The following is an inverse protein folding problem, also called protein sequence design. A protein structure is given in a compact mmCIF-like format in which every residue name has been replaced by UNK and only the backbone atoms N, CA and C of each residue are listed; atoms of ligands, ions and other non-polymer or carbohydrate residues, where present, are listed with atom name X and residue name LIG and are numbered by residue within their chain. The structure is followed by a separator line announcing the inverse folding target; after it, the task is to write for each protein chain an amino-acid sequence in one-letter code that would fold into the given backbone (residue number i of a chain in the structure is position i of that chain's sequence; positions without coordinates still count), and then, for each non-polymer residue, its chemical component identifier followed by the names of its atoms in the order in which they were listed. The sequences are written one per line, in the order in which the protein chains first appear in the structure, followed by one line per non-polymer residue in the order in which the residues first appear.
data_IF_892491238223
#
_entry.id   IF_892491238223
#
_cell.length_a   1.000
_cell.length_b   1.000
_cell.length_c   1.000
_cell.angle_alpha   90.00
_cell.angle_beta   90.00
_cell.angle_gamma   90.00
#
_symmetry.space_group_name_H-M   'P 1'
#
loop_
_entity.id
_entity.type
_entity.pdbx_description
1 polymer ?
#
# COMPACT_ATOMS: atom_id res chain seq x y z
N UNK A 1 -18.91 2.57 -16.33
CA UNK A 1 -17.86 2.07 -15.96
C UNK A 1 -17.16 2.53 -14.67
N UNK A 2 -16.32 3.82 -14.81
CA UNK A 2 -14.98 4.39 -13.61
C UNK A 2 -15.52 4.47 -12.58
N UNK A 3 -16.95 4.02 -11.95
CA UNK A 3 -17.54 4.28 -10.26
C UNK A 3 -16.81 2.75 -9.77
N UNK A 4 -17.19 1.96 -10.25
CA UNK A 4 -16.83 0.66 -9.78
C UNK A 4 -15.50 0.50 -9.63
N UNK A 5 -14.22 0.89 -10.49
CA UNK A 5 -13.68 0.86 -10.40
C UNK A 5 -12.80 2.00 -9.33
N UNK A 6 -13.20 2.64 -8.99
CA UNK A 6 -13.09 4.11 -7.62
C UNK A 6 -13.49 3.74 -6.60
N UNK A 7 -14.85 2.57 -6.40
CA UNK A 7 -15.16 2.17 -5.23
C UNK A 7 -13.79 1.41 -4.87
N UNK A 8 -13.40 0.19 -5.71
CA UNK A 8 -12.78 -1.05 -5.42
C UNK A 8 -10.94 -0.47 -5.15
N UNK A 9 -10.70 0.30 -5.66
CA UNK A 9 -10.06 1.11 -5.18
C UNK A 9 -9.61 1.61 -3.59
N UNK A 10 -10.93 2.17 -3.49
CA UNK A 10 -11.54 2.87 -2.14
C UNK A 10 -11.17 1.98 -1.00
N UNK A 11 -11.79 0.61 -1.39
CA UNK A 11 -11.75 -0.79 -0.51
C UNK A 11 -10.34 -0.90 -0.24
N UNK A 12 -9.67 -1.06 -1.32
CA UNK A 12 -8.15 -1.75 -1.61
C UNK A 12 -7.44 -0.63 -0.78
N UNK A 13 -7.43 0.31 -0.31
CA UNK A 13 -6.68 1.28 0.19
C UNK A 13 -6.97 0.92 1.54
N UNK A 14 -8.31 0.94 2.30
CA UNK A 14 -8.87 0.64 3.33
C UNK A 14 -7.90 -0.48 3.77
N UNK A 15 -8.56 -1.66 2.96
CA UNK A 15 -7.83 -2.79 3.65
C UNK A 15 -6.47 -2.90 3.58
N UNK A 16 -5.52 -2.33 2.68
CA UNK A 16 -3.81 -2.11 2.84
C UNK A 16 -4.00 -1.12 3.97
N UNK A 17 -4.41 -0.71 4.47
CA UNK A 17 -4.49 0.65 5.87
C UNK A 17 -4.30 -0.03 6.91
N UNK A 18 -5.62 -0.75 6.63
CA UNK A 18 -5.91 -1.93 7.88
C UNK A 18 -4.81 -3.08 8.30
N UNK A 19 -4.57 -3.86 7.03
CA UNK A 19 -3.78 -4.56 7.01
C UNK A 19 -2.41 -4.29 8.25
N UNK A 20 -1.85 -3.17 7.56
CA UNK A 20 -0.78 -2.36 8.57
C UNK A 20 -0.62 -2.34 9.58
N UNK A 21 -2.27 -1.80 10.12
CA UNK A 21 -2.37 -1.68 11.25
C UNK A 21 -2.26 -3.18 12.17
N UNK A 22 -2.83 -3.81 11.61
CA UNK A 22 -2.94 -5.47 12.04
C UNK A 22 -1.39 -5.71 12.10
N UNK A 23 -0.68 -5.87 11.43
CA UNK A 23 1.10 -6.04 11.41
C UNK A 23 1.35 -5.59 12.52
N UNK A 24 1.16 -4.33 12.87
CA UNK A 24 1.70 -3.57 13.89
C UNK A 24 1.39 -4.12 15.35
N UNK A 25 -0.03 -4.61 15.27
CA UNK A 25 -0.60 -5.05 16.68
C UNK A 25 0.10 -6.45 16.84
N UNK A 26 0.20 -7.49 15.39
CA UNK A 26 1.18 -8.50 15.48
C UNK A 26 2.56 -7.97 16.12
N UNK A 27 2.88 -7.52 15.43
CA UNK A 27 4.81 -7.47 15.80
C UNK A 27 4.64 -6.73 17.69
N UNK A 28 3.64 -6.06 18.12
CA UNK A 28 3.50 -5.92 19.82
C UNK A 28 2.98 -7.08 20.12
N UNK A 29 2.01 -7.96 19.99
CA UNK A 29 1.79 -9.24 20.79
C UNK A 29 3.01 -10.94 20.29
N UNK A 30 4.37 -10.27 19.68
CA UNK A 30 5.79 -11.56 19.17
C UNK A 30 4.44 -12.09 18.32
N UNK A 31 3.79 -12.15 17.46
CA UNK A 31 2.69 -13.08 16.69
C UNK A 31 3.50 -13.23 15.22
N UNK A 32 3.45 -14.40 14.80
CA UNK A 32 4.04 -14.09 13.20
C UNK A 32 3.69 -13.12 12.29
N UNK A 33 4.79 -12.94 11.85
CA UNK A 33 4.97 -11.17 11.40
C UNK A 33 4.50 -11.40 9.83
N UNK A 34 3.75 -10.47 9.37
CA UNK A 34 3.43 -10.62 7.68
C UNK A 34 4.62 -10.25 6.75
N UNK A 35 4.32 -11.01 5.65
CA UNK A 35 5.66 -11.16 4.58
C UNK A 35 5.62 -9.72 3.66
N UNK A 36 6.69 -9.09 3.57
CA UNK A 36 6.65 -7.78 3.23
C UNK A 36 6.16 -7.59 1.48
N UNK A 37 6.19 -8.81 1.18
CA UNK A 37 5.84 -9.32 -0.37
C UNK A 37 3.99 -9.09 -0.38
N UNK A 38 3.28 -9.28 0.44
CA UNK A 38 2.22 -8.80 0.87
C UNK A 38 1.49 -7.56 0.42
N UNK A 39 2.20 -6.41 1.43
CA UNK A 39 2.10 -5.63 1.19
C UNK A 39 2.52 -4.89 -0.49
N UNK A 40 3.48 -5.06 -1.17
CA UNK A 40 4.03 -4.55 -2.62
C UNK A 40 2.90 -5.57 -3.26
N UNK A 41 2.28 -6.47 -3.05
CA UNK A 41 1.53 -7.20 -4.00
C UNK A 41 0.14 -6.19 -4.05
N UNK A 42 -0.20 -5.79 -2.59
CA UNK A 42 -1.40 -5.02 -2.41
C UNK A 42 -1.11 -3.46 -2.96
N UNK A 43 0.13 -3.21 -2.63
CA UNK A 43 0.59 -1.69 -3.32
C UNK A 43 0.45 -1.52 -5.20
N UNK A 44 0.96 -2.75 -5.58
CA UNK A 44 1.11 -2.68 -6.91
C UNK A 44 -0.84 -3.20 -7.90
N UNK A 45 -1.79 -3.97 -6.74
CA UNK A 45 -2.92 -3.93 -7.25
C UNK A 45 -4.13 -2.52 -7.16
N UNK A 46 -3.09 -1.42 -6.53
CA UNK A 46 -3.87 -0.01 -6.54
C UNK A 46 -3.64 0.37 -5.13
N UNK A 47 -3.40 -0.40 -3.89
CA UNK A 47 -3.45 -0.15 -2.83
C UNK A 47 -2.14 0.65 -1.89
N UNK A 48 -1.55 0.96 -2.78
CA UNK A 48 -0.38 1.92 -2.51
C UNK A 48 -0.43 2.79 -1.80
N UNK A 49 -1.53 4.04 -2.16
CA UNK A 49 -1.54 5.12 -1.23
C UNK A 49 -2.26 4.35 0.25
N UNK A 50 -2.98 3.40 0.71
CA UNK A 50 -3.00 3.23 2.02
C UNK A 50 -2.31 2.34 2.48
N UNK A 51 -1.01 1.85 1.95
CA UNK A 51 -0.12 0.85 2.39
C UNK A 51 0.80 2.06 2.99
N UNK A 52 0.98 3.18 1.79
CA UNK A 52 2.21 4.38 2.37
C UNK A 52 1.56 5.21 3.41
N UNK A 53 0.52 5.48 3.72
CA UNK A 53 -0.58 6.16 5.12
C UNK A 53 -0.44 5.88 6.04
N UNK A 54 -0.49 4.23 6.19
CA UNK A 54 -0.47 3.21 6.82
C UNK A 54 0.75 3.11 7.52
N UNK A 55 2.31 3.48 6.58
CA UNK A 55 3.42 2.92 7.16
C UNK A 55 3.54 3.81 7.48
N UNK A 56 3.06 5.16 7.61
CA UNK A 56 3.38 6.99 8.28
C UNK A 56 2.50 7.11 9.76
N UNK A 57 1.08 6.90 9.32
CA UNK A 57 0.45 6.52 10.54
C UNK A 57 1.03 5.91 11.74
N UNK A 58 0.74 4.24 11.77
CA UNK A 58 1.19 3.55 12.75
C UNK A 58 2.98 3.74 12.98
N UNK A 59 3.69 4.05 12.05
CA UNK A 59 4.90 4.59 12.37
C UNK A 59 5.69 3.25 12.15
N UNK A 60 5.41 2.27 12.00
CA UNK A 60 5.95 0.66 11.96
C UNK A 60 6.38 0.29 10.12
N UNK A 61 7.63 0.11 10.25
CA UNK A 61 8.41 -0.41 9.38
C UNK A 61 9.13 0.90 8.37
N UNK A 62 9.38 1.74 9.01
CA UNK A 62 9.56 3.09 7.91
C UNK A 62 11.15 2.93 7.89
N UNK A 63 11.83 2.18 8.68
CA UNK A 63 13.20 1.61 8.81
C UNK A 63 13.82 0.47 7.26
N UNK A 64 12.39 0.32 7.02
CA UNK A 64 13.09 -0.69 6.12
C UNK A 64 12.96 -0.16 4.75
N UNK A 65 14.46 0.20 4.09
CA UNK A 65 14.71 0.73 2.80
C UNK A 65 13.83 0.28 1.66
N UNK A 66 13.48 -1.51 1.16
CA UNK A 66 12.53 -1.72 0.46
C UNK A 66 10.94 -0.91 0.92
N UNK A 67 10.49 -0.71 1.74
CA UNK A 67 9.16 0.01 1.83
C UNK A 67 9.32 0.97 1.53
N UNK A 68 10.03 2.31 2.66
CA UNK A 68 10.77 3.57 2.64
C UNK A 68 10.98 3.87 0.43
N UNK A 69 11.60 3.39 0.07
CA UNK A 69 12.15 3.42 -1.23
C UNK A 69 10.72 2.60 -2.27
N UNK A 70 10.22 1.15 -1.90
CA UNK A 70 9.68 0.56 -3.09
C UNK A 70 8.59 0.98 -3.52
N UNK A 71 7.92 1.34 -2.16
CA UNK A 71 6.14 1.91 -2.43
C UNK A 71 6.06 3.15 -2.87
N UNK A 72 6.64 4.63 -2.48
CA UNK A 72 6.69 5.43 -3.42
C UNK A 72 7.55 5.39 -4.85
N UNK A 73 8.02 4.20 -5.05
CA UNK A 73 8.78 4.21 -6.67
C UNK A 73 7.39 3.59 -7.35
N UNK A 74 6.48 2.38 -6.89
CA UNK A 74 5.36 1.63 -6.94
C UNK A 74 4.12 3.05 -7.44
N UNK A 75 3.88 4.09 -6.52
CA UNK A 75 2.97 5.21 -6.76
C UNK A 75 3.79 6.41 -7.78
N UNK A 76 5.11 6.27 -8.13
CA UNK A 76 5.97 6.91 -9.04
C UNK A 76 5.31 6.14 -10.42
N UNK A 77 5.87 5.08 -10.55
CA UNK A 77 5.24 4.33 -11.86
C UNK A 77 3.82 3.96 -12.00
N UNK A 78 2.51 4.29 -11.12
CA UNK A 78 1.44 4.15 -11.18
C UNK A 78 0.76 5.58 -11.97
N UNK A 79 1.68 6.73 -11.28
CA UNK A 79 1.11 7.41 -12.09
C UNK A 79 1.56 8.16 -13.01
N UNK A 80 2.87 7.35 -13.54
CA UNK A 80 3.34 7.46 -15.11
C UNK A 80 2.57 6.71 -16.11
N UNK A 81 2.20 5.63 -15.27
CA UNK A 81 1.22 4.69 -15.95
C UNK A 81 -0.46 5.80 -16.61
N UNK A 82 -1.13 5.83 -15.48
CA UNK A 82 -1.98 6.94 -15.89
C UNK A 82 -1.99 7.95 -16.30
N UNK A 83 -1.17 8.89 -16.61
CA UNK A 83 -0.81 9.68 -17.18
C UNK A 83 -0.50 9.37 -18.70
N UNK A 84 0.41 8.31 -18.87
CA UNK A 84 0.32 7.98 -19.96
C UNK A 84 -0.95 7.37 -21.04
N UNK A 85 -1.96 6.20 -20.13
CA UNK A 85 -3.38 6.29 -20.64
C UNK A 85 -4.02 7.28 -20.98
N UNK A 86 -4.04 8.90 -19.88
CA UNK A 86 -4.99 9.80 -20.33
C UNK A 86 -4.34 10.73 -21.35
N UNK A 87 -3.03 10.67 -21.80
CA UNK A 87 -2.68 11.08 -22.89
C UNK A 87 -2.42 10.65 -24.56
N UNK A 88 -3.20 9.46 -24.02
CA UNK A 88 -3.47 8.58 -25.17
C UNK A 88 -5.10 8.76 -25.24
#
# INVERSE_FOLDING_TARGET
MNKIAMIALLTLNVFSFVLMGIDKYKALHKLWRTSEKTFFFLALFGGSIGVWLGMYFFRHKTRHKLFTIGIPLIIFCQILLFFYIKVW
#
